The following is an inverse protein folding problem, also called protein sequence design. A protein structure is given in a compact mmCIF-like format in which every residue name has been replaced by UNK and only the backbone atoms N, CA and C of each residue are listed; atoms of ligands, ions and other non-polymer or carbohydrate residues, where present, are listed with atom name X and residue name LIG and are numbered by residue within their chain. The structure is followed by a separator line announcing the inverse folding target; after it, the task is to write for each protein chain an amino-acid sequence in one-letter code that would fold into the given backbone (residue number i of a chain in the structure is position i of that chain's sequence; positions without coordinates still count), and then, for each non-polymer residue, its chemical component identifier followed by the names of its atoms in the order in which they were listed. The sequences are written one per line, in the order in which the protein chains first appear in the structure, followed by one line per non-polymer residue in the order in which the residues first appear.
data_IF_007875202437
#
_entry.id   IF_007875202437
#
_cell.length_a   1.000
_cell.length_b   1.000
_cell.length_c   1.000
_cell.angle_alpha   90.00
_cell.angle_beta   90.00
_cell.angle_gamma   90.00
#
_symmetry.space_group_name_H-M   'P 1'
#
loop_
_entity.id
_entity.type
_entity.pdbx_description
1 polymer ?
#
# COMPACT_ATOMS: atom_id res chain seq x y z
N UNK A 1 -22.56 -11.61 -2.12
CA UNK A 1 -21.58 -10.81 -1.90
C UNK A 1 -22.29 -10.24 -0.80
N UNK A 2 -21.63 -9.31 0.09
CA UNK A 2 -22.14 -8.34 1.19
C UNK A 2 -22.24 -6.86 0.30
N UNK A 3 -22.80 -6.46 0.01
CA UNK A 3 -23.11 -5.24 -0.22
C UNK A 3 -23.10 -4.03 0.67
N UNK A 4 -21.71 -3.45 0.50
CA UNK A 4 -21.09 -2.24 1.66
C UNK A 4 -21.91 -1.04 1.36
N UNK A 5 -22.63 -0.44 1.92
CA UNK A 5 -23.26 0.63 2.33
C UNK A 5 -22.10 1.50 3.29
N UNK A 6 -23.42 2.72 2.88
CA UNK A 6 -22.43 4.27 3.05
C UNK A 6 -22.67 3.89 4.80
N UNK A 7 -21.82 4.45 5.66
CA UNK A 7 -21.19 4.42 7.35
C UNK A 7 -21.16 3.11 7.78
N UNK A 8 -20.92 2.04 7.04
CA UNK A 8 -20.64 0.72 7.03
C UNK A 8 -19.55 0.61 8.03
N UNK A 9 -18.60 -0.40 8.87
CA UNK A 9 -17.16 0.00 9.35
C UNK A 9 -16.60 -1.29 8.41
N UNK A 10 -15.72 -0.65 8.28
CA UNK A 10 -14.50 -1.54 7.33
C UNK A 10 -12.89 -0.68 7.79
N UNK A 11 -12.20 -2.07 7.82
CA UNK A 11 -10.70 -1.95 8.21
C UNK A 11 -10.22 -1.81 6.84
N UNK A 12 -8.61 -0.35 7.21
CA UNK A 12 -8.48 -0.05 5.68
C UNK A 12 -7.19 0.30 6.46
N UNK A 13 -5.79 0.47 6.06
CA UNK A 13 -4.76 1.20 5.96
C UNK A 13 -5.05 2.66 6.05
N UNK A 14 -5.03 3.62 7.41
CA UNK A 14 -4.58 4.83 7.09
C UNK A 14 -3.10 5.47 7.14
N UNK A 15 -3.69 6.56 6.14
CA UNK A 15 -2.21 6.98 5.70
C UNK A 15 -1.58 7.87 7.09
N UNK A 16 -2.60 8.81 7.28
CA UNK A 16 -2.80 9.78 8.50
C UNK A 16 -2.44 9.02 9.84
N UNK A 17 -2.67 7.62 10.85
CA UNK A 17 -2.22 7.05 11.47
C UNK A 17 -1.48 6.03 11.29
N UNK A 18 -0.96 5.78 10.32
CA UNK A 18 0.12 4.54 9.52
C UNK A 18 -0.26 3.34 10.18
N UNK A 19 -1.48 2.88 10.29
CA UNK A 19 -1.95 1.73 10.62
C UNK A 19 -3.27 1.31 10.36
N UNK A 20 -3.22 -0.03 10.06
CA UNK A 20 -4.96 -0.64 9.99
C UNK A 20 -5.33 -0.54 11.10
N UNK A 21 -6.95 -0.02 10.76
CA UNK A 21 -7.97 0.39 11.87
C UNK A 21 -9.06 0.82 11.33
N UNK A 22 -9.97 0.35 11.93
CA UNK A 22 -12.11 0.71 11.41
C UNK A 22 -12.17 2.10 11.32
N UNK A 23 -12.56 1.90 9.64
CA UNK A 23 -12.81 3.34 8.95
C UNK A 23 -14.44 3.42 8.90
N UNK A 24 -15.09 4.67 8.78
CA UNK A 24 -16.30 4.23 8.44
C UNK A 24 -16.67 4.51 6.80
N UNK A 25 -17.14 3.09 5.55
CA UNK A 25 -17.61 4.01 4.06
C UNK A 25 -18.05 4.87 4.06
N UNK A 26 -17.57 6.33 3.23
CA UNK A 26 -18.31 7.69 2.77
C UNK A 26 -18.62 7.59 1.39
N UNK A 27 -17.94 6.53 0.37
CA UNK A 27 -18.61 6.42 -0.83
C UNK A 27 -18.37 4.90 -1.24
N UNK A 28 -19.31 4.50 -1.77
CA UNK A 28 -19.39 3.53 -2.77
C UNK A 28 -19.53 3.37 -4.13
N UNK A 29 -18.73 2.54 -5.30
CA UNK A 29 -18.68 2.31 -6.58
C UNK A 29 -18.15 1.38 -6.82
N UNK A 30 -19.57 0.74 -7.89
CA UNK A 30 -19.16 -0.56 -8.36
C UNK A 30 -19.48 -1.81 -7.34
N UNK A 31 -20.60 -1.23 -6.20
CA UNK A 31 -20.64 -2.47 -5.24
C UNK A 31 -19.24 -2.61 -3.97
N UNK A 32 -18.34 -1.85 -4.27
CA UNK A 32 -17.05 -1.71 -3.83
C UNK A 32 -16.97 0.00 -2.93
N UNK A 33 -16.27 -0.03 -1.58
CA UNK A 33 -16.36 1.10 -0.84
C UNK A 33 -14.73 1.90 -1.80
N UNK A 34 -15.07 3.15 -2.01
CA UNK A 34 -14.16 3.78 -3.34
C UNK A 34 -13.29 4.43 -2.24
N UNK A 35 -14.20 5.53 -0.83
CA UNK A 35 -13.34 6.47 -0.24
C UNK A 35 -14.26 5.56 1.86
N UNK A 36 -12.86 5.98 2.27
CA UNK A 36 -13.03 5.71 4.05
C UNK A 36 -12.62 7.03 4.97
N UNK A 37 -13.55 7.07 5.70
CA UNK A 37 -13.04 8.32 6.72
C UNK A 37 -12.21 7.74 8.21
N UNK A 38 -11.09 7.80 8.44
CA UNK A 38 -10.51 6.92 9.64
C UNK A 38 -11.57 7.49 10.89
N UNK A 39 -11.76 6.31 11.72
CA UNK A 39 -12.40 6.46 12.66
C UNK A 39 -11.39 7.40 14.47
N UNK A 40 -10.82 7.17 13.75
CA UNK A 40 -9.74 8.15 15.02
C UNK A 40 -9.09 9.70 14.83
N UNK A 41 -8.52 9.53 13.37
CA UNK A 41 -8.15 11.12 12.79
C UNK A 41 -9.25 11.53 12.09
N UNK A 42 -10.13 10.88 11.97
CA UNK A 42 -11.51 11.55 11.33
C UNK A 42 -10.51 12.16 9.48
N UNK A 43 -9.82 12.06 9.17
CA UNK A 43 -9.45 11.70 7.63
C UNK A 43 -9.85 11.04 6.58
N UNK A 44 -10.32 11.46 5.51
CA UNK A 44 -10.55 10.65 4.18
C UNK A 44 -9.98 10.02 3.82
N UNK A 45 -9.70 9.60 2.99
CA UNK A 45 -9.03 8.59 1.79
C UNK A 45 -9.14 8.01 1.21
N UNK A 46 -8.67 7.15 -0.14
CA UNK A 46 -9.52 6.66 -0.86
C UNK A 46 -9.13 4.95 0.25
N UNK A 47 -9.88 3.86 -0.43
CA UNK A 47 -9.80 2.36 0.35
C UNK A 47 -8.50 2.12 -0.28
N UNK A 48 -7.82 1.53 0.34
CA UNK A 48 -6.60 0.65 -0.01
C UNK A 48 -6.54 -0.99 0.14
N UNK A 49 -7.88 -1.56 0.11
CA UNK A 49 -7.57 -2.94 0.41
C UNK A 49 -6.71 -3.24 1.22
N UNK A 50 -6.81 -2.26 2.70
CA UNK A 50 -5.79 -2.77 4.11
C UNK A 50 -4.43 -2.68 3.74
N UNK A 51 -3.91 -2.18 2.31
CA UNK A 51 -2.04 -2.51 2.00
C UNK A 51 -1.50 -1.10 2.59
N UNK A 52 -0.70 -1.15 3.31
CA UNK A 52 0.34 -0.27 3.63
C UNK A 52 0.66 0.50 2.32
N UNK A 53 0.83 1.27 2.06
CA UNK A 53 1.82 1.91 0.68
C UNK A 53 3.30 1.84 0.91
N UNK A 54 3.48 1.20 -0.61
CA UNK A 54 4.65 0.73 -0.72
C UNK A 54 5.51 1.83 -0.24
N UNK A 55 6.74 1.29 0.15
CA UNK A 55 7.91 2.12 0.74
C UNK A 55 8.56 3.12 -0.22
N UNK A 56 8.68 4.58 -0.29
CA UNK A 56 9.12 5.15 -1.59
C UNK A 56 10.84 4.84 -1.11
N UNK A 57 11.55 3.71 -1.53
CA UNK A 57 12.62 3.73 -1.65
C UNK A 57 13.22 4.43 -2.66
N UNK A 58 13.74 5.41 -2.27
CA UNK A 58 15.24 6.05 -3.45
C UNK A 58 16.22 5.06 -3.94
N UNK A 59 15.73 4.97 -5.58
CA UNK A 59 16.83 3.79 -6.22
C UNK A 59 18.33 4.16 -5.64
N UNK A 60 18.48 5.34 -4.85
CA UNK A 60 19.99 5.71 -4.67
C UNK A 60 20.22 4.94 -3.54
N UNK A 61 19.47 5.28 -2.53
CA UNK A 61 19.11 4.53 -1.40
C UNK A 61 19.77 2.91 -1.26
N UNK A 62 18.65 2.67 -1.54
CA UNK A 62 18.71 0.79 -1.96
C UNK A 62 19.96 0.72 -2.13
N UNK A 63 20.76 1.13 -3.09
CA UNK A 63 21.84 0.73 -4.30
C UNK A 63 23.15 0.85 -3.12
N UNK A 64 23.13 1.86 -1.63
CA UNK A 64 24.31 2.07 -0.67
C UNK A 64 23.82 1.37 0.12
N UNK A 65 22.66 0.70 0.47
CA UNK A 65 22.47 -0.58 1.07
C UNK A 65 23.27 -1.48 0.67
N UNK A 66 22.43 -1.92 -0.35
CA UNK A 66 23.69 -3.29 -0.78
C UNK A 66 25.04 -3.22 -0.90
N UNK A 67 25.60 -2.04 -1.17
CA UNK A 67 27.07 -1.86 -1.40
C UNK A 67 27.19 -2.00 0.76
N UNK A 68 26.63 -1.59 1.18
CA UNK A 68 27.34 -1.61 3.09
C UNK A 68 26.71 -3.12 3.16
N UNK A 69 25.84 -3.57 2.47
CA UNK A 69 25.46 -5.39 3.27
C UNK A 69 26.65 -6.27 2.66
N UNK A 70 26.84 -5.86 1.56
CA UNK A 70 27.93 -6.40 1.09
C UNK A 70 29.45 -6.43 1.61
N UNK A 71 29.77 -5.78 2.41
CA UNK A 71 31.39 -5.20 3.40
C UNK A 71 30.92 -5.77 4.78
N UNK A 72 29.45 -6.04 5.31
CA UNK A 72 28.95 -6.12 6.74
C UNK A 72 29.29 -7.44 6.55
N UNK A 73 28.71 -8.41 5.44
CA UNK A 73 28.26 -9.63 6.17
C UNK A 73 28.36 -10.81 5.02
N UNK A 74 29.54 -10.83 3.87
CA UNK A 74 29.61 -11.47 2.61
C UNK A 74 28.83 -12.85 2.63
N UNK A 75 28.66 -13.36 4.33
CA UNK A 75 28.01 -14.90 3.50
C UNK A 75 26.30 -15.09 3.71
N UNK A 76 25.74 -13.87 4.33
CA UNK A 76 24.23 -14.24 3.98
C UNK A 76 23.36 -13.36 2.47
N UNK A 77 24.27 -13.37 1.77
CA UNK A 77 23.80 -12.49 0.22
C UNK A 77 23.21 -13.56 -0.32
N UNK A 78 23.09 -14.86 -0.21
CA UNK A 78 22.57 -15.73 -1.16
C UNK A 78 21.48 -16.51 -0.62
N UNK A 79 21.04 -16.16 0.78
CA UNK A 79 19.52 -16.73 1.35
C UNK A 79 18.50 -16.15 1.06
N UNK A 80 17.90 -14.95 0.25
CA UNK A 80 16.71 -14.23 0.05
C UNK A 80 16.73 -13.43 -1.71
N UNK A 81 17.31 -14.30 -2.46
CA UNK A 81 16.86 -14.17 -3.61
C UNK A 81 15.74 -14.90 -4.35
N UNK A 82 15.04 -15.61 -3.15
CA UNK A 82 14.27 -16.59 -3.60
C UNK A 82 12.90 -16.26 -3.59
N UNK A 83 12.04 -15.28 -3.11
CA UNK A 83 11.17 -15.00 -2.17
C UNK A 83 10.44 -13.91 -2.23
N UNK A 84 10.32 -12.90 -3.78
CA UNK A 84 9.84 -11.93 -4.42
C UNK A 84 9.77 -11.88 -6.07
N UNK A 85 8.70 -12.49 -6.37
CA UNK A 85 8.31 -11.76 -7.43
C UNK A 85 6.61 -11.80 -7.68
N UNK A 86 6.04 -10.61 -7.62
CA UNK A 86 4.89 -10.04 -8.07
C UNK A 86 5.17 -9.35 -9.08
N UNK A 87 4.69 -9.60 -10.74
CA UNK A 87 4.63 -9.39 -11.97
C UNK A 87 4.34 -7.76 -12.07
N UNK A 88 4.83 -6.37 -12.78
CA UNK A 88 4.84 -5.28 -12.86
C UNK A 88 3.24 -5.54 -13.78
N UNK A 89 1.76 -4.96 -13.02
CA UNK A 89 0.64 -5.21 -14.37
C UNK A 89 1.05 -3.53 -14.56
N UNK A 90 1.22 -3.24 -16.07
CA UNK A 90 1.65 -2.30 -17.35
C UNK A 90 0.41 -1.22 -17.12
N UNK A 91 0.74 0.06 -16.59
CA UNK A 91 -0.19 0.94 -16.68
C UNK A 91 -0.21 1.86 -18.40
N UNK A 92 -1.08 1.34 -19.22
CA UNK A 92 -1.27 1.93 -20.55
C UNK A 92 -1.61 3.52 -20.03
N UNK A 93 -0.71 4.40 -20.22
CA UNK A 93 -0.61 5.91 -20.68
C UNK A 93 -1.60 5.63 -22.39
N UNK A 94 -2.83 6.56 -22.27
CA UNK A 94 -3.58 7.40 -22.90
C UNK A 94 -3.73 8.72 -22.76
N UNK A 95 -3.28 9.84 -22.55
CA UNK A 95 -2.90 10.15 -23.98
C UNK A 95 -3.92 11.36 -24.03
N UNK A 96 -2.84 12.29 -24.19
CA UNK A 96 -3.44 13.77 -24.51
C UNK A 96 -4.49 14.06 -25.82
N UNK A 97 -5.36 14.73 -25.55
CA UNK A 97 -5.39 15.95 -26.71
C UNK A 97 -6.77 16.66 -26.10
#
# INVERSE_FOLDING_TARGET
MPEYRLGDVIDDFCVRCKRIMNHNVVSVVNNEPAKVRCRTCHSDHDYRHEQAPPPKVDPRKAALFDEVLKKVNPEEAEGQAAAEAPKPKAKGKAGRK
#
